data_IF_954742201394
#
_entry.id   IF_954742201394
#
_cell.length_a   1.000
_cell.length_b   1.000
_cell.length_c   1.000
_cell.angle_alpha   90.00
_cell.angle_beta   90.00
_cell.angle_gamma   90.00
#
_symmetry.space_group_name_H-M   'P 1'
#
loop_
_entity.id
_entity.type
_entity.pdbx_description
1 polymer ?
#
# COMPACT_ATOMS: atom_id res chain seq x y z
N UNK A 1 3.85 -25.64 9.77
CA UNK A 1 3.18 -26.65 9.16
C UNK A 1 2.88 -26.95 7.68
N UNK A 2 2.28 -27.68 7.24
CA UNK A 2 2.21 -27.87 6.02
C UNK A 2 0.76 -27.07 5.39
N UNK A 3 1.21 -25.74 4.27
CA UNK A 3 0.29 -24.68 3.86
C UNK A 3 1.08 -23.56 3.31
N UNK A 4 0.29 -22.74 3.15
CA UNK A 4 0.84 -21.39 2.42
C UNK A 4 1.06 -20.55 3.84
N UNK A 5 2.14 -19.86 3.94
CA UNK A 5 2.85 -18.92 5.06
C UNK A 5 2.24 -17.90 5.02
N UNK A 6 1.83 -17.30 6.57
CA UNK A 6 0.34 -16.59 6.93
C UNK A 6 -1.15 -16.99 6.74
N UNK A 7 -1.66 -18.05 5.65
CA UNK A 7 -2.81 -18.46 5.95
C UNK A 7 -3.72 -18.83 7.21
N UNK A 8 -2.82 -19.00 8.21
CA UNK A 8 -3.65 -19.15 9.71
C UNK A 8 -3.53 -17.67 10.21
N UNK A 9 -2.48 -17.33 10.17
CA UNK A 9 -2.43 -15.84 10.91
C UNK A 9 -3.18 -14.99 10.63
N UNK A 10 -3.21 -14.83 9.39
CA UNK A 10 -4.22 -13.81 8.81
C UNK A 10 -5.82 -13.75 9.10
N UNK A 11 -6.47 -15.19 9.45
CA UNK A 11 -7.03 -15.47 10.05
C UNK A 11 -7.52 -14.61 11.44
N UNK A 12 -6.45 -14.82 12.49
CA UNK A 12 -6.37 -14.20 13.68
C UNK A 12 -6.23 -12.68 13.54
N UNK A 13 -5.22 -12.45 12.52
CA UNK A 13 -5.64 -10.91 11.90
C UNK A 13 -6.40 -10.20 11.51
N UNK A 14 -7.21 -10.42 10.72
CA UNK A 14 -8.64 -10.56 10.47
C UNK A 14 -9.38 -10.03 11.86
N UNK A 15 -9.08 -10.53 13.04
CA UNK A 15 -10.51 -10.19 13.88
C UNK A 15 -9.82 -8.88 14.59
N UNK A 16 -9.03 -8.40 14.06
CA UNK A 16 -8.79 -7.07 14.62
C UNK A 16 -8.91 -5.84 13.48
N UNK A 17 -9.42 -4.39 14.19
CA UNK A 17 -10.48 -3.79 13.53
C UNK A 17 -9.17 -2.34 13.23
N UNK A 18 -8.85 -2.85 12.24
CA UNK A 18 -7.70 -1.86 11.11
C UNK A 18 -8.58 -0.59 10.27
N UNK A 19 -8.08 0.15 9.97
CA UNK A 19 -8.54 1.12 9.19
C UNK A 19 -7.84 1.00 8.22
N UNK A 20 -6.27 0.84 7.95
CA UNK A 20 -5.57 0.86 6.85
C UNK A 20 -4.69 -0.31 6.73
N UNK A 21 -4.39 -1.01 5.70
CA UNK A 21 -2.86 -1.82 6.24
C UNK A 21 -2.59 -1.77 4.53
N UNK A 22 -1.39 -1.85 4.80
CA UNK A 22 -0.50 -2.60 3.20
C UNK A 22 0.40 -3.77 3.25
N UNK A 23 0.76 -4.00 2.38
CA UNK A 23 1.53 -5.07 1.97
C UNK A 23 2.93 -4.88 2.64
N UNK A 24 3.57 -6.34 3.05
CA UNK A 24 5.01 -6.22 3.16
C UNK A 24 5.89 -6.57 2.53
N UNK A 25 7.22 -6.90 2.37
CA UNK A 25 8.03 -7.23 1.20
C UNK A 25 7.72 -9.15 1.21
N UNK A 26 7.76 -9.59 2.77
CA UNK A 26 7.56 -11.07 3.06
C UNK A 26 6.60 -11.78 2.26
N UNK A 27 5.28 -11.23 1.87
CA UNK A 27 3.88 -12.03 1.20
C UNK A 27 4.95 -11.71 -0.08
N UNK A 28 5.71 -11.49 -0.76
CA UNK A 28 5.92 -11.13 -1.99
C UNK A 28 7.04 -12.13 -2.17
N UNK A 29 7.71 -12.72 -1.92
CA UNK A 29 8.77 -13.73 -1.88
C UNK A 29 8.46 -14.98 -2.26
N UNK A 30 7.19 -15.79 -2.31
CA UNK A 30 6.55 -16.66 -2.99
C UNK A 30 5.65 -16.34 -3.74
N UNK A 31 5.39 -16.54 -4.92
CA UNK A 31 3.65 -16.99 -5.53
C UNK A 31 2.55 -17.23 -5.07
N UNK A 32 3.14 -18.49 -4.29
CA UNK A 32 1.63 -19.06 -3.50
C UNK A 32 1.31 -17.75 -2.49
N UNK A 33 2.30 -17.34 -1.80
CA UNK A 33 1.73 -16.30 -0.53
C UNK A 33 1.01 -14.99 -0.89
N UNK A 34 1.95 -15.07 -2.10
CA UNK A 34 1.08 -13.67 -2.95
C UNK A 34 -0.02 -13.77 -3.10
N UNK A 35 -0.39 -14.67 -4.37
CA UNK A 35 -2.39 -15.19 -4.50
C UNK A 35 -2.64 -15.48 -3.52
N UNK A 36 -2.07 -16.33 -2.32
CA UNK A 36 -3.51 -16.41 -1.26
C UNK A 36 -3.68 -15.03 -0.39
N UNK A 37 -3.00 -13.89 -0.73
CA UNK A 37 -3.08 -12.72 -0.42
C UNK A 37 -4.04 -11.95 -0.81
N UNK A 38 -3.57 -11.88 -2.39
CA UNK A 38 -4.37 -11.40 -3.43
C UNK A 38 -6.02 -11.92 -3.55
N UNK A 39 -6.29 -13.41 -3.06
CA UNK A 39 -7.34 -14.38 -3.22
C UNK A 39 -8.40 -14.27 -2.16
N UNK A 40 -7.84 -14.15 -0.78
CA UNK A 40 -8.18 -14.16 0.30
C UNK A 40 -8.32 -12.80 1.59
N UNK A 41 -7.24 -12.52 1.47
CA UNK A 41 -6.69 -11.32 2.53
C UNK A 41 -7.29 -9.97 1.93
N UNK A 42 -6.99 -9.84 0.75
CA UNK A 42 -7.37 -8.06 0.42
C UNK A 42 -8.79 -7.92 0.24
N UNK A 43 -9.77 -9.26 -0.73
CA UNK A 43 -11.38 -9.49 -0.71
C UNK A 43 -12.02 -8.95 1.12
N UNK A 44 -11.23 -9.73 2.20
CA UNK A 44 -11.83 -9.85 3.22
C UNK A 44 -12.16 -8.25 3.69
N UNK A 45 -10.46 -7.47 3.00
CA UNK A 45 -10.30 -6.10 3.94
C UNK A 45 -10.70 -4.83 2.78
N UNK A 46 -11.07 -5.28 1.82
CA UNK A 46 -11.64 -4.40 0.83
C UNK A 46 -10.59 -3.28 0.30
N UNK A 47 -11.11 -2.17 0.37
CA UNK A 47 -10.65 -1.03 0.04
C UNK A 47 -9.60 -0.14 1.25
N UNK A 48 -9.48 -1.42 2.46
CA UNK A 48 -8.30 -0.87 3.31
C UNK A 48 -7.22 -1.57 3.46
N UNK A 49 -7.35 -2.25 2.05
CA UNK A 49 -5.87 -3.01 1.58
C UNK A 49 -5.11 -2.22 0.80
N UNK A 50 -3.85 -1.45 1.16
CA UNK A 50 -3.45 -1.01 -0.15
C UNK A 50 -2.10 -1.32 -0.46
N UNK A 51 -2.34 -1.26 -1.77
CA UNK A 51 -1.23 -1.67 -2.32
C UNK A 51 -0.66 -0.86 -4.06
N UNK A 52 -0.43 1.00 -3.57
CA UNK A 52 -0.20 1.33 -4.47
C UNK A 52 0.73 1.78 -5.92
N UNK A 53 2.15 0.36 -5.55
CA UNK A 53 3.64 0.04 -6.16
C UNK A 53 3.52 -1.52 -6.49
N UNK A 54 2.53 -2.21 -5.83
CA UNK A 54 2.29 -3.60 -5.96
C UNK A 54 1.58 -4.42 -6.93
N UNK A 55 2.23 -5.20 -7.86
CA UNK A 55 1.22 -5.87 -8.85
C UNK A 55 1.90 -7.10 -8.75
N UNK A 56 0.48 -8.09 -9.14
CA UNK A 56 0.92 -9.54 -9.48
C UNK A 56 0.36 -10.25 -10.71
N UNK A 57 0.82 -10.72 -11.63
CA UNK A 57 0.48 -11.72 -12.52
C UNK A 57 -0.16 -12.88 -12.59
N UNK A 58 -1.28 -13.49 -11.95
CA UNK A 58 -1.40 -14.89 -11.70
C UNK A 58 -0.77 -15.64 -12.95
N UNK A 59 -0.60 -16.89 -12.25
CA UNK A 59 -0.11 -18.29 -13.10
C UNK A 59 -1.33 -18.56 -14.29
N UNK A 60 -0.42 -18.43 -15.68
CA UNK A 60 -1.29 -19.08 -16.43
C UNK A 60 -2.29 -17.72 -17.09
N UNK A 61 -1.48 -16.32 -16.10
CA UNK A 61 -2.16 -15.02 -17.29
C UNK A 61 -1.36 -14.03 -17.96
N UNK A 62 -1.53 -13.22 -18.24
CA UNK A 62 -0.53 -12.25 -18.75
C UNK A 62 -0.65 -11.12 -18.54
N UNK A 63 -2.15 -10.48 -17.45
CA UNK A 63 -2.66 -9.28 -17.47
C UNK A 63 -2.24 -9.55 -15.86
N UNK A 64 -0.96 -8.12 -15.81
CA UNK A 64 -0.45 -7.63 -14.40
C UNK A 64 -1.92 -6.59 -13.63
N UNK A 65 -1.96 -6.54 -12.55
CA UNK A 65 -2.94 -6.02 -11.96
C UNK A 65 -2.52 -5.46 -10.74
N UNK A 66 -2.68 -4.31 -9.90
CA UNK A 66 -2.78 -4.23 -8.34
C UNK A 66 -2.84 -5.74 -7.47
N UNK A 67 -2.34 -5.72 -6.64
CA UNK A 67 -3.09 -6.73 -5.64
C UNK A 67 -3.91 -6.75 -4.71
N UNK A 68 -3.60 -5.09 -3.49
CA UNK A 68 -4.70 -4.67 -3.65
C UNK A 68 -5.28 -3.12 -3.76
N UNK A 69 -6.06 -2.50 -3.43
CA UNK A 69 -6.65 -1.01 -3.72
C UNK A 69 -5.13 -0.36 -4.41
N UNK A 70 -4.99 0.51 -4.79
CA UNK A 70 -4.32 1.48 -5.12
C UNK A 70 -3.95 2.52 -4.22
N UNK A 71 -5.41 3.14 -3.48
CA UNK A 71 -5.56 4.33 -2.60
C UNK A 71 -6.75 4.27 -2.13
N UNK A 72 -7.42 4.51 -1.05
CA UNK A 72 -8.99 4.71 -0.16
C UNK A 72 -8.91 6.43 -0.38
N UNK A 73 -10.20 6.55 0.14
CA UNK A 73 -10.81 7.26 1.12
C UNK A 73 -11.40 7.08 2.02
N UNK A 74 -11.92 7.96 2.66
CA UNK A 74 -12.60 7.55 3.90
C UNK A 74 -12.96 8.79 4.84
N UNK A 75 -13.96 9.14 5.53
CA UNK A 75 -14.33 9.93 6.76
C UNK A 75 -13.71 9.17 7.94
N UNK A 76 -13.46 10.35 9.04
CA UNK A 76 -13.05 9.55 10.40
C UNK A 76 -14.39 9.64 10.97
N UNK A 77 -14.62 8.55 12.00
CA UNK A 77 -16.00 8.77 12.55
C UNK A 77 -15.77 9.89 14.00
N UNK A 78 -14.93 9.90 14.12
CA UNK A 78 -15.21 11.32 15.61
C UNK A 78 -15.17 12.72 14.77
N UNK A 79 -14.26 12.87 14.05
CA UNK A 79 -14.22 14.66 13.74
C UNK A 79 -14.03 14.78 12.33
N UNK A 80 -14.91 13.64 11.97
CA UNK A 80 -15.29 13.90 10.18
C UNK A 80 -14.57 14.54 8.77
N UNK A 81 -12.97 14.20 9.29
CA UNK A 81 -12.10 14.29 8.37
C UNK A 81 -12.00 13.58 7.23
N UNK A 82 -12.31 14.04 6.13
CA UNK A 82 -11.95 13.24 4.54
C UNK A 82 -10.04 12.98 4.50
N UNK A 83 -10.19 11.75 4.60
CA UNK A 83 -8.64 10.91 4.43
C UNK A 83 -8.65 10.22 3.17
N UNK A 84 -7.78 10.79 2.63
CA UNK A 84 -6.81 10.13 1.05
C UNK A 84 -5.66 9.26 1.74
N UNK A 85 -6.12 8.10 1.72
CA UNK A 85 -4.71 7.03 1.89
C UNK A 85 -3.94 6.37 0.50
N UNK A 86 -2.81 6.02 1.24
CA UNK A 86 -1.80 5.46 -0.01
C UNK A 86 -0.95 4.16 1.13
N UNK A 87 -1.23 2.96 0.22
CA UNK A 87 -0.08 1.70 0.77
C UNK A 87 1.16 1.52 0.03
N UNK A 88 2.39 1.93 0.34
CA UNK A 88 3.55 2.44 -0.52
C UNK A 88 4.58 0.89 0.25
N UNK A 89 5.24 0.31 -0.93
CA UNK A 89 6.15 -0.86 -0.16
C UNK A 89 7.41 -0.02 -0.93
N UNK A 90 8.87 -0.43 -0.43
CA UNK A 90 9.97 0.11 -0.98
C UNK A 90 10.25 -0.26 -2.06
N UNK A 91 11.19 -0.34 -2.72
CA UNK A 91 11.91 -0.55 -4.38
C UNK A 91 12.21 -2.41 -4.29
N UNK A 92 11.36 -2.91 -3.67
CA UNK A 92 11.42 -4.37 -3.59
C UNK A 92 12.27 -5.09 -5.23
N UNK A 93 13.28 -6.03 -5.11
CA UNK A 93 13.32 -6.28 -6.33
C UNK A 93 13.42 -7.82 -6.36
N UNK A 94 12.89 -8.56 -5.04
CA UNK A 94 13.24 -9.72 -5.02
C UNK A 94 11.93 -10.43 -4.55
N UNK A 95 10.77 -9.97 -5.50
CA UNK A 95 9.75 -11.20 -5.91
C UNK A 95 9.66 -12.04 -6.62
N UNK A 96 8.71 -13.10 -6.19
CA UNK A 96 8.13 -14.29 -6.90
C UNK A 96 8.14 -13.81 -8.57
N UNK A 97 8.42 -14.63 -9.29
CA UNK A 97 8.40 -14.31 -10.96
C UNK A 97 6.68 -14.39 -11.08
N UNK A 98 6.37 -13.15 -11.35
CA UNK A 98 4.63 -12.86 -11.62
C UNK A 98 3.92 -11.90 -10.66
N UNK A 99 5.52 -11.17 -9.63
CA UNK A 99 5.17 -10.03 -9.23
C UNK A 99 6.05 -8.72 -9.39
N UNK A 100 5.59 -7.87 -9.63
CA UNK A 100 6.37 -6.44 -9.99
C UNK A 100 6.00 -5.51 -9.10
N UNK A 101 7.11 -4.76 -7.98
CA UNK A 101 7.21 -4.09 -7.36
C UNK A 101 7.76 -2.43 -7.92
N UNK A 102 6.93 -1.23 -8.06
CA UNK A 102 7.10 -0.43 -8.67
C UNK A 102 8.62 0.68 -7.39
N UNK A 103 9.62 1.45 -7.89
CA UNK A 103 10.08 2.47 -7.08
C UNK A 103 8.62 3.44 -7.09
N UNK A 104 8.89 4.06 -5.76
CA UNK A 104 8.06 4.80 -5.31
C UNK A 104 7.75 6.49 -6.06
N UNK A 105 8.88 6.13 -6.69
CA UNK A 105 9.77 7.50 -7.72
C UNK A 105 9.02 7.75 -8.76
N UNK A 106 8.89 6.64 -9.12
CA UNK A 106 8.15 6.11 -10.15
C UNK A 106 6.69 5.98 -10.36
N UNK A 107 5.78 5.75 -9.18
CA UNK A 107 5.20 5.46 -9.06
C UNK A 107 4.15 6.77 -8.82
N UNK A 108 4.63 7.86 -8.52
CA UNK A 108 4.06 9.09 -8.19
C UNK A 108 4.05 9.97 -9.64
N UNK A 109 4.88 9.41 -10.54
CA UNK A 109 4.71 9.72 -12.10
C UNK A 109 3.24 9.40 -12.62
N UNK A 110 2.87 8.20 -12.05
CA UNK A 110 2.25 7.68 -13.28
C UNK A 110 0.42 8.60 -13.00
N UNK A 111 -0.01 8.35 -14.01
CA UNK A 111 -1.43 9.16 -14.31
C UNK A 111 -2.35 8.65 -13.66
N UNK A 112 -2.36 7.57 -12.79
CA UNK A 112 -3.85 7.17 -12.02
C UNK A 112 -3.39 7.91 -10.54
N UNK A 113 -1.90 8.08 -9.97
CA UNK A 113 -1.45 8.91 -9.17
C UNK A 113 -1.22 10.63 -8.67
N UNK A 114 -1.32 10.67 -10.22
CA UNK A 114 -1.33 12.13 -10.50
C UNK A 114 -2.91 12.63 -10.34
N UNK A 115 -4.26 11.72 -11.16
CA UNK A 115 -5.30 12.25 -11.50
C UNK A 115 -5.58 11.88 -9.75
N UNK A 116 -5.94 10.71 -9.12
CA UNK A 116 -6.49 10.53 -7.72
C UNK A 116 -6.14 12.02 -6.72
N UNK A 117 -5.03 12.37 -6.79
CA UNK A 117 -4.41 14.13 -6.09
C UNK A 117 -5.28 15.01 -6.49
N UNK A 118 -5.66 15.21 -7.52
CA UNK A 118 -6.78 15.77 -8.50
C UNK A 118 -8.47 15.83 -8.51
N UNK A 119 -8.89 14.28 -7.65
CA UNK A 119 -9.57 13.85 -8.06
C UNK A 119 -11.28 14.27 -6.85
N UNK A 120 -10.94 15.05 -5.98
CA UNK A 120 -11.54 15.61 -4.99
C UNK A 120 -10.68 17.08 -4.19
N UNK A 121 -11.74 17.95 -3.88
CA UNK A 121 -11.28 19.01 -3.27
C UNK A 121 -11.38 19.44 -1.90
N UNK A 122 -12.03 18.75 -1.44
CA UNK A 122 -11.92 18.56 0.13
C UNK A 122 -11.09 17.17 1.10
N UNK A 123 -9.89 17.30 0.85
CA UNK A 123 -9.01 16.01 1.30
C UNK A 123 -8.11 17.15 2.82
N UNK A 124 -8.50 16.65 4.06
CA UNK A 124 -8.45 17.02 5.31
C UNK A 124 -6.95 16.78 5.81
N UNK A 125 -7.13 15.29 5.70
CA UNK A 125 -5.21 14.99 5.43
C UNK A 125 -5.26 13.68 4.60
N UNK A 126 -3.39 13.22 4.09
CA UNK A 126 -3.37 12.44 3.71
C UNK A 126 -2.47 11.59 4.49
N UNK A 127 -2.98 10.40 4.38
CA UNK A 127 -2.23 8.97 5.12
C UNK A 127 -1.26 8.00 4.38
N UNK A 128 0.19 8.07 4.42
CA UNK A 128 0.63 6.78 3.61
C UNK A 128 1.20 5.72 4.50
N UNK A 129 0.35 5.36 4.55
CA UNK A 129 1.30 3.39 5.30
C UNK A 129 2.52 2.72 4.27
N UNK A 130 3.29 3.06 4.66
CA UNK A 130 4.53 2.97 4.13
C UNK A 130 5.48 1.81 4.82
N UNK A 131 5.44 0.11 3.70
CA UNK A 131 6.45 -0.52 4.23
C UNK A 131 7.56 -0.32 3.72
N UNK A 132 8.44 0.60 4.24
CA UNK A 132 9.39 1.50 3.73
C UNK A 132 9.85 2.04 5.43
N UNK A 133 11.37 2.17 4.80
CA UNK A 133 12.60 2.21 6.19
C UNK A 133 11.91 3.88 6.61
N UNK A 134 11.88 4.03 8.01
CA UNK A 134 11.47 5.54 8.29
C UNK A 134 12.75 6.77 7.86
N UNK A 135 13.87 6.28 8.02
CA UNK A 135 14.88 7.25 8.01
C UNK A 135 15.84 6.20 6.72
N UNK A 136 16.34 7.68 6.00
CA UNK A 136 17.77 7.38 4.67
C UNK A 136 16.63 6.73 3.50
N UNK A 137 15.76 6.72 3.00
CA UNK A 137 15.21 5.98 2.15
C UNK A 137 14.27 7.45 1.50
N UNK A 138 14.66 7.55 0.27
CA UNK A 138 14.45 8.90 -0.59
C UNK A 138 12.46 8.38 -1.38
N UNK A 139 12.57 7.70 -1.13
CA UNK A 139 11.36 7.51 -1.79
C UNK A 139 9.78 8.13 -0.95
N UNK A 140 10.16 8.52 0.49
CA UNK A 140 9.30 9.13 1.30
C UNK A 140 9.09 10.85 0.14
N UNK A 141 10.62 10.96 0.13
CA UNK A 141 10.84 12.50 -0.42
C UNK A 141 9.86 12.49 -1.39
N UNK A 142 9.89 11.68 -2.37
CA UNK A 142 9.44 11.52 -3.70
C UNK A 142 7.56 11.70 -3.65
N UNK A 143 7.02 10.81 -2.67
CA UNK A 143 5.60 10.62 -2.36
C UNK A 143 5.36 12.02 -2.02
N UNK A 144 5.93 12.88 -0.59
CA UNK A 144 6.18 13.81 -0.30
C UNK A 144 5.90 15.31 -1.37
N UNK A 145 6.97 14.88 -1.68
CA UNK A 145 6.97 16.39 -3.12
C UNK A 145 5.72 16.39 -4.24
N UNK A 146 5.05 14.52 -4.58
CA UNK A 146 4.47 14.94 -5.44
C UNK A 146 3.19 15.30 -4.36
N UNK A 147 2.90 15.03 -3.12
CA UNK A 147 1.09 15.55 -2.66
C UNK A 147 1.44 16.78 -2.54
N UNK A 148 2.85 17.45 -2.09
CA UNK A 148 2.54 19.17 -2.17
C UNK A 148 2.66 19.78 -2.96
N UNK A 149 3.26 19.11 -4.02
CA UNK A 149 2.51 19.42 -5.47
C UNK A 149 1.47 20.53 -5.51
N UNK A 150 -0.01 19.59 -5.44
CA UNK A 150 -1.22 19.67 -5.37
C UNK A 150 -1.97 20.19 -4.15
N UNK A 151 -1.07 19.89 -3.16
CA UNK A 151 -1.78 20.18 -1.46
C UNK A 151 -0.29 21.00 -0.72
N UNK A 152 -0.34 22.01 -1.09
CA UNK A 152 0.90 22.59 -0.37
C UNK A 152 0.68 22.81 0.85
N UNK A 153 -0.85 23.19 1.70
CA UNK A 153 -0.55 22.71 3.12
C UNK A 153 -1.02 21.68 4.03
N UNK A 154 -2.56 21.10 2.92
CA UNK A 154 -2.66 19.20 3.86
C UNK A 154 -1.74 18.83 4.33
N UNK A 155 -2.50 18.69 6.31
CA UNK A 155 -1.29 17.36 6.79
C UNK A 155 -0.59 16.63 5.50
N UNK A 156 0.30 15.69 6.12
CA UNK A 156 0.48 14.36 5.33
C UNK A 156 1.12 13.59 6.74
N UNK A 157 0.51 12.55 7.02
CA UNK A 157 1.19 11.15 8.05
C UNK A 157 2.03 10.28 7.24
N UNK A 158 2.71 10.31 7.45
CA UNK A 158 4.05 9.30 7.00
C UNK A 158 4.07 8.33 8.17
N UNK A 159 3.86 6.74 8.25
CA UNK A 159 3.66 5.59 8.55
C UNK A 159 4.63 4.44 8.18
N UNK A 160 5.92 4.42 8.38
CA UNK A 160 6.54 3.81 8.27
C UNK A 160 7.21 2.61 8.55
N UNK A 161 8.08 1.26 8.46
CA UNK A 161 7.95 0.24 8.71
C UNK A 161 9.48 -0.34 8.23
N UNK A 162 9.29 -1.90 7.76
CA UNK A 162 10.21 -2.33 7.47
C UNK A 162 11.49 -3.12 8.36
N UNK A 163 11.98 -2.16 8.76
CA UNK A 163 13.54 -2.10 9.58
C UNK A 163 13.19 -2.35 10.87
N UNK A 164 12.00 -2.57 11.92
CA UNK A 164 11.96 -3.11 12.77
C UNK A 164 12.79 -2.43 14.22
N UNK A 165 12.56 -1.28 13.76
CA UNK A 165 13.16 -0.02 14.40
C UNK A 165 12.34 0.90 15.24
N UNK A 166 12.45 1.56 15.96
CA UNK A 166 11.67 2.63 16.44
C UNK A 166 12.67 3.81 16.28
N UNK A 167 11.69 4.91 15.50
CA UNK A 167 12.23 5.70 15.27
C UNK A 167 11.87 7.46 15.61
#
# INVERSE_FOLDING_TARGET
GPGVQGHVSDQVFALADYDLLTIGNHELYNMSVAQDVYEHVVPHWGDRYLTSNVHITLPGTTQSRPIGHRYTRFTTKNQRLNIQAYGVLFDFQLGAPGITVQDPKAMVKEAWFQASLRASSDVDAFVIAGHMPVTGYDGWDAIHEAIRSVWPTTPILMLGGHTHVRD
#
